data_IF_892974836256
#
_entry.id   IF_892974836256
#
_cell.length_a   1.000
_cell.length_b   1.000
_cell.length_c   1.000
_cell.angle_alpha   90.00
_cell.angle_beta   90.00
_cell.angle_gamma   90.00
#
_symmetry.space_group_name_H-M   'P 1'
#
loop_
_entity.id
_entity.type
_entity.pdbx_description
1 polymer ?
#
# COMPACT_ATOMS: atom_id res chain seq x y z
N UNK A 1 6.54 -33.62 41.47
CA UNK A 1 6.14 -32.50 41.19
C UNK A 1 6.78 -31.50 42.30
N UNK A 2 7.44 -31.21 42.09
CA UNK A 2 8.18 -29.95 43.14
C UNK A 2 8.02 -28.16 42.54
N UNK A 3 7.24 -27.79 42.63
CA UNK A 3 6.72 -26.51 42.19
C UNK A 3 8.20 -25.52 42.63
N UNK A 4 9.20 -25.06 41.96
CA UNK A 4 9.53 -24.29 42.01
C UNK A 4 8.78 -23.16 42.12
N UNK A 5 9.25 -22.05 42.84
CA UNK A 5 8.71 -20.75 42.59
C UNK A 5 9.87 -19.63 41.43
N UNK A 6 10.12 -19.82 40.60
CA UNK A 6 10.46 -19.15 40.08
C UNK A 6 10.83 -17.55 40.92
N UNK A 7 11.97 -16.96 41.69
CA UNK A 7 11.57 -15.73 42.20
C UNK A 7 12.13 -14.81 41.03
N UNK A 8 11.14 -13.70 41.15
CA UNK A 8 11.35 -12.79 40.19
C UNK A 8 12.98 -12.41 40.94
N UNK A 9 13.46 -12.62 39.88
CA UNK A 9 14.64 -12.15 39.47
C UNK A 9 14.93 -10.24 39.21
N UNK A 10 15.17 -9.21 40.17
CA UNK A 10 15.10 -8.16 40.42
C UNK A 10 15.91 -7.81 38.42
N UNK A 11 14.83 -7.93 37.72
CA UNK A 11 15.31 -7.43 36.18
C UNK A 11 15.63 -6.02 35.92
N UNK A 12 16.91 -5.55 35.65
CA UNK A 12 17.72 -4.74 35.30
C UNK A 12 16.95 -3.94 34.13
N UNK A 13 16.24 -3.00 34.59
CA UNK A 13 15.48 -2.12 33.68
C UNK A 13 16.34 -1.04 32.97
N UNK A 14 15.97 -0.96 31.41
CA UNK A 14 16.39 0.21 30.32
C UNK A 14 16.39 1.36 31.10
N UNK A 15 16.59 2.59 30.80
CA UNK A 15 15.88 3.78 31.57
C UNK A 15 15.25 3.90 30.22
N UNK A 16 13.98 4.93 30.75
CA UNK A 16 13.31 5.37 30.14
C UNK A 16 13.34 6.13 28.79
N UNK A 17 14.15 6.45 27.91
CA UNK A 17 14.87 7.01 27.34
C UNK A 17 15.32 6.19 26.23
N UNK A 18 16.01 5.18 26.50
CA UNK A 18 16.36 4.13 25.29
C UNK A 18 15.26 3.10 25.08
N UNK A 19 14.43 2.75 26.09
CA UNK A 19 12.75 2.12 25.90
C UNK A 19 12.29 2.73 24.59
N UNK A 20 11.75 4.52 24.86
CA UNK A 20 11.38 4.97 24.23
C UNK A 20 12.13 5.12 22.60
N UNK A 21 13.52 5.28 22.59
CA UNK A 21 13.80 5.00 21.90
C UNK A 21 13.86 3.57 20.73
N UNK A 22 13.76 2.37 21.35
CA UNK A 22 13.42 1.14 20.82
C UNK A 22 12.01 0.99 20.47
N UNK A 23 11.22 1.71 21.10
CA UNK A 23 9.98 2.10 20.80
C UNK A 23 9.33 2.72 19.24
N UNK A 24 10.23 3.74 19.35
CA UNK A 24 10.65 4.38 18.02
C UNK A 24 10.87 3.72 16.64
N UNK A 25 12.15 2.63 17.03
CA UNK A 25 12.65 1.98 16.00
C UNK A 25 12.06 0.83 15.27
N UNK A 26 11.20 0.10 16.25
CA UNK A 26 10.24 -0.70 16.23
C UNK A 26 9.30 -0.38 14.89
N UNK A 27 8.38 0.40 15.75
CA UNK A 27 6.99 1.37 14.80
C UNK A 27 7.90 2.21 13.44
N UNK A 28 9.70 2.49 13.49
CA UNK A 28 10.08 3.24 12.08
C UNK A 28 9.95 2.13 11.46
N UNK A 29 10.48 0.57 11.56
CA UNK A 29 10.82 -0.71 10.88
C UNK A 29 9.17 -0.70 10.20
N UNK A 30 8.62 -1.08 11.10
CA UNK A 30 7.37 -1.64 10.74
C UNK A 30 6.60 -0.79 10.06
N UNK A 31 6.68 0.19 9.70
CA UNK A 31 5.58 1.41 8.48
C UNK A 31 6.25 1.40 7.88
N UNK A 32 7.78 1.65 7.73
CA UNK A 32 8.77 1.58 6.41
C UNK A 32 8.35 0.18 5.76
N UNK A 33 8.40 -1.01 6.43
CA UNK A 33 8.05 -2.04 5.41
C UNK A 33 6.40 -2.37 4.90
N UNK A 34 5.80 -2.32 5.80
CA UNK A 34 4.07 -1.71 5.01
C UNK A 34 4.13 -0.60 4.15
N UNK A 35 4.72 0.14 4.24
CA UNK A 35 4.16 1.22 2.84
C UNK A 35 5.21 1.00 1.80
N UNK A 36 6.19 0.08 1.72
CA UNK A 36 7.22 -0.11 0.78
C UNK A 36 6.50 -1.57 0.15
N UNK A 37 5.48 -2.48 0.53
CA UNK A 37 4.79 -3.18 0.33
C UNK A 37 3.48 -2.73 -0.43
N UNK A 38 3.45 -1.51 0.34
CA UNK A 38 1.47 -1.40 -0.52
C UNK A 38 1.91 -0.05 -1.72
N UNK A 39 3.24 0.50 -1.72
CA UNK A 39 4.19 1.29 -2.81
C UNK A 39 4.26 -0.20 -3.82
N UNK A 40 5.33 -1.21 -3.88
CA UNK A 40 4.84 -2.32 -4.60
C UNK A 40 3.64 -2.56 -5.51
N UNK A 41 2.49 -2.74 -4.24
CA UNK A 41 1.46 -3.40 -5.20
C UNK A 41 0.88 -2.39 -6.16
N UNK A 42 0.73 -0.93 -5.71
CA UNK A 42 0.16 0.29 -6.57
C UNK A 42 0.89 0.26 -7.92
N UNK A 43 2.56 0.09 -7.80
CA UNK A 43 3.23 0.20 -9.23
C UNK A 43 3.48 -0.91 -9.91
N UNK A 44 3.42 -2.61 -9.56
CA UNK A 44 2.53 -3.63 -10.17
C UNK A 44 2.07 -4.47 -9.37
N UNK A 45 0.61 -4.16 -9.84
CA UNK A 45 -1.05 -5.41 -9.00
C UNK A 45 -0.52 -7.02 -9.13
N UNK A 46 0.10 -7.06 -10.27
CA UNK A 46 0.56 -8.68 -10.38
C UNK A 46 1.57 -9.10 -9.53
N UNK A 47 1.20 -10.08 -8.84
CA UNK A 47 2.43 -10.82 -8.17
C UNK A 47 3.37 -11.39 -8.48
N UNK A 48 2.67 -12.62 -9.55
CA UNK A 48 3.66 -12.68 -10.43
C UNK A 48 5.06 -12.00 -10.93
N UNK A 49 4.43 -10.86 -11.82
CA UNK A 49 5.38 -9.59 -12.21
C UNK A 49 6.39 -9.45 -11.41
N UNK A 50 5.71 -8.74 -9.92
CA UNK A 50 6.96 -8.55 -8.83
C UNK A 50 8.14 -9.85 -8.53
N UNK A 51 7.56 -11.36 -8.43
CA UNK A 51 8.41 -12.39 -7.85
C UNK A 51 9.09 -12.24 -9.26
N UNK A 52 9.05 -12.00 -10.65
CA UNK A 52 10.28 -11.94 -11.53
C UNK A 52 11.20 -11.00 -11.46
N UNK A 53 10.67 -9.63 -11.39
CA UNK A 53 11.24 -8.43 -11.20
C UNK A 53 12.50 -8.67 -10.02
N UNK A 54 11.76 -9.64 -8.72
CA UNK A 54 12.96 -9.56 -7.92
C UNK A 54 13.73 -10.35 -7.68
N UNK A 55 13.36 -11.33 -8.14
CA UNK A 55 14.04 -12.80 -9.32
C UNK A 55 15.77 -12.27 -10.16
N UNK A 56 15.38 -11.30 -10.80
CA UNK A 56 16.44 -10.38 -11.89
C UNK A 56 17.06 -9.96 -11.13
N UNK A 57 16.78 -8.73 -10.26
CA UNK A 57 17.46 -7.84 -8.90
C UNK A 57 18.13 -8.53 -8.76
N UNK A 58 17.93 -9.84 -7.80
CA UNK A 58 18.91 -10.96 -7.07
C UNK A 58 19.90 -11.22 -8.02
N UNK A 59 19.85 -11.77 -9.09
CA UNK A 59 20.56 -12.43 -10.19
C UNK A 59 21.52 -11.35 -10.57
N UNK A 60 21.12 -9.84 -10.25
CA UNK A 60 21.84 -9.01 -10.79
C UNK A 60 21.79 -8.52 -12.44
N UNK A 61 20.18 -9.34 -13.12
CA UNK A 61 20.20 -9.58 -14.65
C UNK A 61 19.38 -8.46 -14.76
N UNK A 62 18.99 -7.63 -15.94
CA UNK A 62 18.12 -7.00 -16.80
C UNK A 62 16.55 -7.75 -16.84
N UNK A 63 15.71 -7.56 -15.63
CA UNK A 63 14.56 -8.20 -16.36
C UNK A 63 13.88 -7.83 -18.37
N UNK A 64 13.44 -8.99 -18.42
CA UNK A 64 12.54 -8.38 -19.46
C UNK A 64 11.56 -7.22 -20.05
N UNK A 65 11.91 -6.20 -20.98
CA UNK A 65 11.04 -5.74 -20.93
C UNK A 65 9.87 -5.96 -21.51
N UNK A 66 8.89 -6.53 -20.61
CA UNK A 66 7.56 -6.77 -20.99
C UNK A 66 6.45 -5.73 -21.49
N UNK A 67 6.09 -5.68 -22.15
CA UNK A 67 5.01 -4.26 -22.69
C UNK A 67 3.87 -4.61 -21.29
N UNK A 68 3.42 -3.02 -20.80
CA UNK A 68 2.87 -2.97 -20.01
C UNK A 68 0.83 -2.67 -20.83
N UNK A 69 -0.01 -2.77 -19.49
CA UNK A 69 -1.29 -2.84 -20.15
C UNK A 69 -1.44 -1.96 -21.72
N UNK A 70 -1.02 -0.41 -21.22
CA UNK A 70 -1.82 0.35 -22.01
C UNK A 70 -1.04 0.27 -23.66
N UNK A 71 0.56 -0.25 -23.38
CA UNK A 71 1.60 -0.50 -24.88
C UNK A 71 0.50 -1.48 -25.31
N UNK A 72 0.65 -2.62 -24.82
CA UNK A 72 -0.22 -3.92 -24.75
C UNK A 72 -1.64 -3.37 -26.12
N UNK A 73 -2.64 -2.74 -25.44
CA UNK A 73 -3.81 -2.14 -25.62
C UNK A 73 -3.05 -1.70 -26.95
N UNK A 74 -2.31 -0.37 -26.64
CA UNK A 74 -1.69 0.26 -27.91
C UNK A 74 -1.21 -0.50 -29.60
N UNK A 75 -0.71 -1.52 -29.27
CA UNK A 75 -0.14 -2.08 -30.29
C UNK A 75 -1.48 -2.84 -31.02
N UNK A 76 -2.02 -3.32 -30.30
CA UNK A 76 -3.27 -3.85 -30.67
C UNK A 76 -4.17 -3.08 -31.84
N UNK A 77 -4.56 -1.92 -30.93
CA UNK A 77 -4.83 -0.49 -31.72
C UNK A 77 -4.34 -0.16 -33.18
N UNK A 78 -3.54 -0.10 -32.92
CA UNK A 78 -2.34 0.08 -34.42
C UNK A 78 -2.29 -0.99 -35.40
N UNK A 79 -2.25 -2.09 -35.07
CA UNK A 79 -2.11 -2.84 -36.07
C UNK A 79 -3.53 -3.37 -36.42
N UNK A 80 -4.80 -3.13 -35.96
CA UNK A 80 -5.97 -3.05 -36.51
C UNK A 80 -6.23 -1.85 -37.29
N UNK A 81 -5.55 -0.54 -36.81
CA UNK A 81 -5.81 0.68 -37.90
C UNK A 81 -5.26 0.27 -39.03
N UNK A 82 -4.11 -0.03 -39.31
CA UNK A 82 -3.12 -0.59 -40.30
C UNK A 82 -4.11 -1.46 -41.04
N UNK A 83 -4.48 -2.42 -40.53
CA UNK A 83 -5.20 -3.45 -41.27
C UNK A 83 -6.98 -2.92 -41.64
N UNK A 84 -7.03 -2.32 -41.19
CA UNK A 84 -8.52 -1.35 -41.76
C UNK A 84 -8.27 -0.62 -43.01
N UNK A 85 -6.98 0.12 -43.19
CA UNK A 85 -6.46 0.35 -44.13
C UNK A 85 -6.32 2.26 -44.04
N UNK A 86 -5.43 3.17 -44.54
CA UNK A 86 -5.29 4.04 -44.55
C UNK A 86 -6.16 4.91 -45.11
N UNK A 87 -6.89 4.41 -45.61
CA UNK A 87 -8.20 5.23 -46.30
C UNK A 87 -10.03 4.90 -45.59
N UNK A 88 -9.87 4.79 -44.63
CA UNK A 88 -11.35 4.91 -43.47
C UNK A 88 -10.77 5.71 -42.28
N UNK A 89 -11.93 6.77 -41.85
CA UNK A 89 -11.79 7.76 -40.61
C UNK A 89 -11.84 6.31 -39.42
N UNK A 90 -12.26 5.51 -39.28
CA UNK A 90 -11.92 4.52 -38.28
C UNK A 90 -10.60 3.92 -38.26
N UNK A 91 -9.83 3.49 -39.00
CA UNK A 91 -8.47 3.01 -39.40
C UNK A 91 -7.67 4.42 -38.64
N UNK A 92 -7.47 5.29 -39.56
CA UNK A 92 -7.00 6.57 -38.48
C UNK A 92 -7.12 6.97 -37.46
N UNK A 93 -8.42 7.09 -36.88
CA UNK A 93 -8.09 7.36 -35.46
C UNK A 93 -8.26 5.94 -34.60
N UNK A 94 -8.12 4.76 -34.74
CA UNK A 94 -7.42 3.70 -34.11
C UNK A 94 -5.78 3.53 -34.08
N UNK A 95 -5.21 4.35 -34.93
CA UNK A 95 -3.60 4.29 -35.13
C UNK A 95 -3.59 6.29 -33.72
N UNK A 96 -4.30 6.80 -33.74
CA UNK A 96 -3.82 7.88 -33.23
C UNK A 96 -4.51 7.15 -31.44
N UNK A 97 -5.43 6.62 -31.54
CA UNK A 97 -5.86 5.96 -29.77
C UNK A 97 -4.36 5.20 -29.60
N UNK A 98 -4.41 4.24 -30.58
CA UNK A 98 -3.27 3.21 -30.16
C UNK A 98 -1.51 3.96 -29.78
N UNK A 99 -1.22 5.02 -30.61
CA UNK A 99 -0.19 6.27 -30.71
C UNK A 99 -0.46 6.92 -28.96
N UNK A 100 -1.34 7.03 -28.54
CA UNK A 100 -1.57 8.00 -27.47
C UNK A 100 -1.44 6.51 -26.49
N UNK A 101 -1.72 5.27 -26.21
CA UNK A 101 -1.39 4.30 -25.38
C UNK A 101 -0.49 4.10 -25.18
N UNK A 102 0.37 4.17 -26.15
CA UNK A 102 1.69 3.45 -26.21
C UNK A 102 2.54 4.76 -25.39
N UNK A 103 2.07 5.85 -26.04
CA UNK A 103 2.73 7.16 -24.95
C UNK A 103 2.50 6.65 -23.26
N UNK A 104 1.17 6.53 -23.11
CA UNK A 104 0.62 6.68 -21.83
C UNK A 104 2.02 5.49 -21.26
N UNK A 105 1.91 4.48 -21.50
CA UNK A 105 2.39 2.67 -21.08
C UNK A 105 4.10 3.28 -20.79
N UNK A 106 4.55 4.42 -21.80
CA UNK A 106 6.03 4.94 -21.92
C UNK A 106 6.11 5.69 -20.41
N UNK A 107 5.08 6.42 -19.87
CA UNK A 107 4.96 7.33 -18.92
C UNK A 107 4.39 6.44 -17.68
N UNK A 108 4.25 5.42 -17.86
CA UNK A 108 3.97 4.32 -17.17
C UNK A 108 4.66 3.45 -16.26
N UNK A 109 5.67 3.42 -17.32
CA UNK A 109 6.84 3.05 -16.67
C UNK A 109 8.11 3.76 -16.76
N UNK A 110 8.31 4.82 -17.07
CA UNK A 110 8.96 5.95 -15.82
C UNK A 110 8.59 6.03 -14.21
N UNK A 111 6.83 6.22 -14.29
CA UNK A 111 6.21 6.13 -12.80
C UNK A 111 6.89 5.45 -11.81
N UNK A 112 6.95 3.96 -12.83
CA UNK A 112 7.06 2.44 -12.22
C UNK A 112 9.09 3.02 -11.26
N UNK A 113 9.59 2.70 -12.67
CA UNK A 113 11.55 3.06 -12.28
C UNK A 113 11.57 3.63 -11.30
N UNK A 114 11.43 5.31 -11.69
CA UNK A 114 11.42 6.56 -10.23
C UNK A 114 11.31 6.19 -8.79
N UNK A 115 9.69 5.83 -8.91
CA UNK A 115 9.08 5.18 -7.53
C UNK A 115 10.12 4.17 -7.39
N UNK A 116 10.98 3.07 -7.78
CA UNK A 116 11.02 2.33 -6.99
C UNK A 116 12.95 2.95 -6.77
N UNK A 117 13.72 3.65 -7.97
CA UNK A 117 14.81 4.16 -7.79
C UNK A 117 14.62 5.27 -6.33
N UNK A 118 13.91 6.40 -6.51
CA UNK A 118 13.86 7.24 -5.70
C UNK A 118 13.18 6.69 -4.24
N UNK A 119 11.82 5.52 -3.97
CA UNK A 119 11.40 5.80 -2.91
C UNK A 119 11.84 4.17 -2.00
N UNK A 120 11.43 3.19 -3.35
CA UNK A 120 11.68 1.64 -2.80
C UNK A 120 13.01 1.23 -1.99
N UNK A 121 14.11 1.85 -3.09
CA UNK A 121 15.39 1.29 -2.58
C UNK A 121 16.15 1.59 -1.23
N UNK A 122 15.59 3.55 -1.23
CA UNK A 122 16.06 4.08 0.10
C UNK A 122 15.25 3.12 1.03
N UNK A 123 14.15 2.91 0.85
CA UNK A 123 13.52 2.28 2.48
C UNK A 123 13.93 0.69 2.16
N UNK A 124 14.43 -0.05 1.69
CA UNK A 124 14.70 -1.23 1.63
C UNK A 124 16.36 -1.31 1.95
N UNK A 125 16.83 -0.44 1.48
CA UNK A 125 18.17 -0.09 2.17
C UNK A 125 18.41 -0.15 3.63
N UNK A 126 17.39 0.90 4.19
CA UNK A 126 17.44 0.87 5.66
C UNK A 126 16.65 -0.25 6.42
N UNK A 127 15.65 -1.21 5.51
CA UNK A 127 15.39 -2.32 5.92
C UNK A 127 16.37 -3.27 6.49
N UNK A 128 17.20 -3.58 5.39
CA UNK A 128 18.07 -4.74 4.86
C UNK A 128 19.55 -4.48 5.24
N UNK A 129 19.92 -2.98 5.59
CA UNK A 129 21.20 -2.47 6.00
C UNK A 129 21.21 -2.16 7.45
N UNK A 130 20.90 -0.79 7.89
CA UNK A 130 20.97 -0.30 8.81
C UNK A 130 19.97 -1.11 10.17
N UNK A 131 18.48 -1.79 9.85
CA UNK A 131 17.64 -1.85 10.98
C UNK A 131 18.61 -3.09 10.86
N UNK A 132 18.69 -3.93 10.51
CA UNK A 132 19.41 -5.39 11.04
C UNK A 132 20.88 -5.08 11.82
N UNK A 133 21.25 -4.05 11.59
CA UNK A 133 22.26 -3.98 12.16
C UNK A 133 21.51 -3.64 13.58
N UNK A 134 20.66 -2.60 14.06
CA UNK A 134 20.00 -2.28 15.24
C UNK A 134 19.28 -3.25 15.52
N UNK A 135 18.61 -4.24 15.18
CA UNK A 135 18.11 -5.45 15.43
C UNK A 135 19.23 -6.48 16.17
N UNK A 136 20.31 -6.70 15.67
CA UNK A 136 21.77 -7.25 16.07
C UNK A 136 21.95 -6.71 17.36
N UNK A 137 21.94 -5.19 17.77
CA UNK A 137 22.79 -5.00 18.59
C UNK A 137 21.63 -4.71 19.92
N UNK A 138 20.21 -4.63 19.63
CA UNK A 138 19.05 -4.74 20.77
C UNK A 138 19.38 -6.28 21.24
N UNK A 139 19.88 -7.52 20.22
CA UNK A 139 19.61 -8.81 20.71
C UNK A 139 20.75 -8.55 21.66
N UNK A 140 22.07 -8.41 21.38
CA UNK A 140 23.08 -8.54 22.53
C UNK A 140 22.91 -7.49 23.42
N UNK A 141 21.99 -6.57 23.64
CA UNK A 141 21.84 -5.64 24.90
C UNK A 141 21.10 -6.68 25.77
N UNK A 142 20.07 -7.19 25.24
CA UNK A 142 18.97 -8.19 25.67
C UNK A 142 19.62 -9.30 26.28
N UNK A 143 20.67 -10.00 25.54
CA UNK A 143 21.79 -10.83 26.33
C UNK A 143 22.15 -10.56 27.43
N UNK A 144 22.96 -9.31 27.47
CA UNK A 144 23.90 -8.66 28.36
C UNK A 144 22.86 -8.57 29.42
N UNK A 145 21.97 -7.96 29.13
CA UNK A 145 20.98 -7.82 30.64
C UNK A 145 20.70 -9.04 31.27
N UNK A 146 20.64 -10.11 30.28
CA UNK A 146 20.25 -11.35 30.95
C UNK A 146 21.68 -11.84 31.76
N UNK A 147 23.08 -11.87 31.35
CA UNK A 147 24.01 -12.01 31.72
C UNK A 147 24.11 -11.26 32.87
N UNK A 148 23.92 -9.65 33.21
CA UNK A 148 23.57 -9.16 34.77
C UNK A 148 23.16 -9.77 35.69
N UNK A 149 21.81 -9.96 34.99
CA UNK A 149 20.48 -10.08 35.67
C UNK A 149 20.91 -11.29 36.77
N UNK A 150 21.80 -12.67 35.67
CA UNK A 150 22.41 -13.59 36.45
C UNK A 150 23.34 -13.33 37.32
N UNK A 151 24.43 -12.94 36.93
CA UNK A 151 25.46 -12.34 38.71
C UNK A 151 25.43 -12.21 39.05
N UNK A 152 24.37 -10.50 39.35
CA UNK A 152 23.61 -10.14 40.21
C UNK A 152 23.24 -11.13 41.23
N UNK A 153 22.01 -12.04 40.42
CA UNK A 153 21.42 -13.27 41.38
C UNK A 153 22.55 -14.04 42.05
N UNK A 154 23.87 -14.44 41.45
CA UNK A 154 25.05 -14.99 42.22
C UNK A 154 25.68 -14.21 43.39
N UNK A 155 25.65 -13.22 43.41
CA UNK A 155 26.42 -12.36 44.31
C UNK A 155 25.20 -12.70 45.06
N UNK A 156 23.86 -12.09 45.47
CA UNK A 156 22.95 -12.27 46.30
C UNK A 156 22.84 -13.74 46.78
N UNK A 157 23.59 -14.63 45.96
CA UNK A 157 23.29 -16.11 46.32
C UNK A 157 24.64 -16.40 47.28
N UNK A 158 26.15 -15.76 47.23
CA UNK A 158 27.13 -16.18 47.68
C UNK A 158 27.53 -15.59 48.97
N UNK A 159 27.61 -16.67 49.96
CA UNK A 159 28.23 -16.79 51.20
C UNK A 159 28.92 -16.61 52.16
N UNK A 160 30.13 -17.06 50.85
CA UNK A 160 31.69 -17.31 51.46
C UNK A 160 32.70 -16.40 51.00
N UNK A 161 33.22 -15.41 52.20
CA UNK A 161 33.54 -13.79 51.74
C UNK A 161 34.77 -14.13 50.11
N UNK A 162 35.18 -15.42 50.20
CA UNK A 162 35.87 -15.36 49.01
C UNK A 162 34.94 -15.56 47.37
N UNK A 163 34.35 -16.74 47.46
CA UNK A 163 33.12 -16.46 46.66
C UNK A 163 32.36 -14.96 46.03
N UNK A 164 32.07 -14.66 47.23
CA UNK A 164 31.51 -13.44 47.28
C UNK A 164 32.60 -12.09 46.23
N UNK A 165 33.81 -12.23 46.88
CA UNK A 165 34.33 -11.34 46.04
C UNK A 165 34.41 -11.39 44.42
N UNK A 166 34.61 -13.18 44.15
CA UNK A 166 34.57 -13.59 42.82
C UNK A 166 33.17 -12.81 42.00
N UNK A 167 31.92 -13.03 42.78
CA UNK A 167 30.96 -12.66 42.23
C UNK A 167 30.38 -11.52 42.16
N UNK A 168 30.95 -10.35 43.30
CA UNK A 168 31.22 -8.86 43.13
C UNK A 168 32.20 -8.35 41.53
N UNK A 169 33.56 -9.37 41.54
CA UNK A 169 34.17 -9.08 40.21
C UNK A 169 33.50 -9.21 39.31
N UNK A 170 32.51 -10.17 38.87
CA UNK A 170 31.57 -10.80 38.12
C UNK A 170 30.79 -9.72 37.56
N UNK A 171 30.12 -9.16 38.56
CA UNK A 171 28.97 -8.16 38.63
C UNK A 171 29.76 -6.70 37.82
N UNK A 172 30.56 -6.68 38.55
CA UNK A 172 31.62 -5.25 38.13
C UNK A 172 31.96 -5.37 36.17
N UNK A 173 32.23 -6.57 35.87
CA UNK A 173 32.67 -6.83 34.71
C UNK A 173 31.16 -6.89 33.60
N UNK A 174 29.90 -7.76 33.76
CA UNK A 174 28.73 -7.95 33.75
C UNK A 174 28.44 -6.35 33.08
N UNK A 175 28.34 -5.77 34.13
CA UNK A 175 27.78 -4.51 34.04
C UNK A 175 28.36 -3.34 33.36
N UNK A 176 29.54 -3.61 32.98
CA UNK A 176 30.69 -2.61 31.92
C UNK A 176 30.22 -3.28 30.71
N UNK A 177 29.96 -4.61 30.52
CA UNK A 177 29.82 -5.24 29.09
C UNK A 177 28.40 -4.93 28.70
N UNK A 178 27.68 -4.58 29.56
CA UNK A 178 25.75 -3.97 29.31
C UNK A 178 25.78 -2.58 29.10
N UNK A 179 26.69 -2.05 29.99
CA UNK A 179 26.57 -0.54 29.75
C UNK A 179 27.02 -0.25 28.48
N UNK A 180 27.99 -0.73 28.17
CA UNK A 180 28.95 -0.09 26.73
C UNK A 180 28.27 -0.47 25.42
N UNK A 181 27.37 -1.91 25.86
CA UNK A 181 26.24 -2.50 24.87
C UNK A 181 25.74 -1.82 24.61
N UNK A 182 24.71 -1.09 25.62
CA UNK A 182 23.54 0.01 25.84
C UNK A 182 23.82 1.27 25.34
N UNK A 183 25.01 2.19 25.67
CA UNK A 183 25.39 2.88 24.61
C UNK A 183 25.46 2.74 23.13
N UNK A 184 26.31 1.57 22.59
CA UNK A 184 26.01 1.13 21.23
C UNK A 184 24.41 1.32 20.73
N UNK A 185 23.97 0.51 21.32
CA UNK A 185 22.67 0.47 20.68
C UNK A 185 21.99 1.81 20.69
N UNK A 186 22.15 2.64 22.04
CA UNK A 186 21.38 4.15 22.12
C UNK A 186 21.83 4.65 21.14
N UNK A 187 22.95 5.24 20.60
CA UNK A 187 23.76 5.74 19.76
C UNK A 187 23.07 5.59 17.79
N UNK A 188 23.02 3.97 17.80
CA UNK A 188 22.05 3.48 16.65
C UNK A 188 20.50 4.18 16.45
N UNK A 189 20.42 3.98 17.56
CA UNK A 189 18.40 4.14 17.78
C UNK A 189 18.46 6.30 17.75
N UNK A 190 19.17 6.48 18.20
CA UNK A 190 19.17 8.21 17.53
C UNK A 190 19.63 8.74 16.36
N UNK A 191 20.41 7.62 15.23
CA UNK A 191 20.59 8.02 14.03
C UNK A 191 19.50 7.61 13.48
N UNK A 192 18.19 7.15 14.25
CA UNK A 192 16.87 6.91 13.21
C UNK A 192 16.35 8.03 12.39
N UNK A 193 16.41 9.44 13.83
CA UNK A 193 16.44 10.54 12.96
C UNK A 193 16.75 10.96 11.79
N UNK A 194 17.79 10.66 11.69
CA UNK A 194 18.54 11.09 10.39
C UNK A 194 18.15 10.46 8.88
N UNK A 195 17.58 9.08 9.27
CA UNK A 195 16.59 8.07 8.78
C UNK A 195 15.62 8.67 8.37
N UNK A 196 14.92 9.43 9.41
CA UNK A 196 13.43 10.02 8.91
C UNK A 196 13.52 11.20 8.08
N UNK A 197 15.20 12.14 8.31
CA UNK A 197 15.29 13.27 7.57
C UNK A 197 14.93 12.93 5.82
N UNK A 198 15.63 11.57 5.75
CA UNK A 198 15.84 11.14 4.52
C UNK A 198 14.92 10.42 3.94
N UNK A 199 14.11 9.59 4.97
CA UNK A 199 12.75 8.99 4.42
C UNK A 199 11.42 10.10 3.72
N UNK A 200 11.55 11.48 4.76
CA UNK A 200 10.56 12.74 4.19
C UNK A 200 10.65 13.07 2.97
N UNK A 201 11.99 13.15 2.33
CA UNK A 201 12.81 13.11 1.38
C UNK A 201 12.29 12.02 -0.36
N UNK A 202 12.34 10.92 0.26
CA UNK A 202 11.67 9.87 -0.42
C UNK A 202 10.41 10.07 -1.01
N UNK A 203 9.32 10.61 0.42
CA UNK A 203 7.94 10.96 0.26
C UNK A 203 7.73 12.15 -0.97
N UNK A 204 8.30 12.87 -0.50
CA UNK A 204 8.48 14.09 -1.71
C UNK A 204 8.50 13.96 -2.73
N UNK A 205 9.63 13.18 -3.32
CA UNK A 205 9.91 12.65 -4.79
C UNK A 205 9.09 10.98 -5.18
N UNK A 206 8.38 10.31 -4.33
CA UNK A 206 7.18 10.06 -4.87
C UNK A 206 6.20 10.36 -5.30
N UNK A 207 5.86 11.78 -4.62
CA UNK A 207 4.83 12.36 -4.63
C UNK A 207 4.30 13.40 -5.82
N UNK A 208 5.83 13.83 -5.98
CA UNK A 208 6.72 14.41 -7.53
C UNK A 208 6.41 14.03 -8.33
N UNK A 209 7.00 12.14 -8.36
CA UNK A 209 6.33 11.17 -9.35
C UNK A 209 5.72 10.80 -10.64
N UNK A 210 4.28 10.66 -9.14
CA UNK A 210 3.36 10.57 -9.16
C UNK A 210 2.19 11.88 -9.81
N UNK A 211 2.69 12.87 -8.82
CA UNK A 211 2.05 14.36 -10.08
C UNK A 211 2.53 14.60 -11.71
N UNK A 212 3.77 14.15 -11.94
CA UNK A 212 4.23 13.99 -13.02
C UNK A 212 3.94 13.09 -13.69
N UNK A 213 3.25 11.87 -13.75
CA UNK A 213 2.62 10.89 -14.54
C UNK A 213 1.41 10.82 -14.70
N UNK A 214 0.77 11.59 -14.04
CA UNK A 214 -0.77 12.12 -14.20
C UNK A 214 -1.00 13.56 -14.74
N UNK A 215 -0.12 14.18 -15.17
CA UNK A 215 -0.32 15.17 -15.48
C UNK A 215 0.39 15.13 -17.07
N UNK A 216 1.23 14.15 -17.83
CA UNK A 216 1.71 13.96 -19.00
C UNK A 216 0.66 13.59 -19.40
N UNK A 217 -0.02 11.82 -18.97
CA UNK A 217 -1.17 11.54 -19.27
C UNK A 217 -2.24 12.36 -19.34
N UNK A 218 -2.83 13.38 -18.59
CA UNK A 218 -3.72 14.19 -18.78
C UNK A 218 -3.50 14.96 -20.23
N UNK A 219 -2.39 15.32 -20.24
CA UNK A 219 -1.94 16.35 -21.89
C UNK A 219 -1.80 15.36 -23.09
N UNK A 220 -1.30 13.70 -22.78
CA UNK A 220 -1.63 13.32 -23.99
C UNK A 220 -2.81 13.11 -24.49
N UNK A 221 -3.67 13.07 -23.31
CA UNK A 221 -5.30 12.67 -23.34
C UNK A 221 -6.09 13.61 -24.29
N UNK A 222 -5.29 14.73 -23.54
CA UNK A 222 -6.25 16.36 -24.23
C UNK A 222 -5.62 16.35 -26.22
N UNK A 223 -4.44 15.91 -26.18
CA UNK A 223 -3.57 16.46 -27.65
C UNK A 223 -4.18 14.85 -28.49
N UNK A 224 -4.86 14.07 -27.97
CA UNK A 224 -5.63 13.22 -28.55
C UNK A 224 -7.02 13.79 -29.11
N UNK A 225 -7.47 14.39 -27.89
CA UNK A 225 -9.40 14.97 -28.55
C UNK A 225 -9.03 16.32 -29.31
N UNK A 226 -7.60 16.26 -30.00
CA UNK A 226 -7.80 17.74 -30.59
C UNK A 226 -7.02 16.89 -32.24
N UNK A 227 -6.43 15.96 -31.62
CA UNK A 227 -6.22 15.34 -33.04
C UNK A 227 -7.31 14.37 -33.54
N UNK A 228 -8.29 13.54 -33.10
CA UNK A 228 -9.89 13.17 -33.23
C UNK A 228 -10.67 14.35 -33.97
N UNK A 229 -10.71 15.49 -33.14
CA UNK A 229 -11.33 16.44 -33.61
C UNK A 229 -11.04 16.87 -35.23
N UNK A 230 -9.89 16.63 -35.59
CA UNK A 230 -9.59 16.51 -36.72
C UNK A 230 -10.17 16.10 -37.91
N UNK A 231 -10.60 14.77 -37.55
CA UNK A 231 -11.39 13.90 -38.49
C UNK A 231 -12.28 14.74 -39.20
N UNK A 232 -12.95 15.27 -40.71
CA UNK A 232 -13.69 15.90 -40.91
C UNK A 232 -15.18 15.07 -40.56
N UNK A 233 -15.28 16.49 -40.60
CA UNK A 233 -17.52 16.34 -40.26
C UNK A 233 -17.78 15.29 -41.43
N UNK A 234 -17.43 15.03 -42.74
CA UNK A 234 -17.86 14.78 -43.68
C UNK A 234 -19.14 13.45 -43.11
N UNK A 235 -18.84 12.81 -42.37
CA UNK A 235 -19.44 11.85 -41.47
C UNK A 235 -21.08 12.27 -40.80
N UNK A 236 -21.15 13.18 -40.77
CA UNK A 236 -22.50 14.23 -40.55
C UNK A 236 -23.15 14.45 -41.73
N UNK A 237 -22.69 14.50 -42.98
CA UNK A 237 -23.30 14.54 -44.41
C UNK A 237 -23.76 13.45 -45.63
N UNK A 238 -23.16 12.36 -44.45
CA UNK A 238 -23.65 11.25 -45.57
C UNK A 238 -25.37 11.44 -45.36
N UNK A 239 -25.60 11.01 -46.05
CA UNK A 239 -27.12 10.65 -46.13
C UNK A 239 -27.95 9.62 -45.77
N UNK A 240 -27.73 8.90 -45.23
CA UNK A 240 -28.08 7.33 -44.58
C UNK A 240 -27.29 6.64 -43.61
N UNK A 241 -27.32 7.54 -42.08
CA UNK A 241 -27.33 6.72 -41.24
C UNK A 241 -27.75 8.24 -40.15
N UNK A 242 -29.11 8.31 -39.66
CA UNK A 242 -29.45 9.62 -38.53
C UNK A 242 -28.61 9.03 -37.12
N UNK A 243 -27.41 8.78 -36.91
CA UNK A 243 -26.52 8.76 -35.57
C UNK A 243 -26.21 10.18 -35.12
N UNK A 244 -26.91 10.23 -33.80
CA UNK A 244 -27.06 10.97 -32.66
C UNK A 244 -25.86 12.22 -32.66
N UNK A 245 -26.53 13.27 -33.11
CA UNK A 245 -25.79 14.98 -32.35
C UNK A 245 -24.85 14.63 -31.03
N UNK A 246 -24.03 15.71 -31.93
CA UNK A 246 -22.71 15.41 -30.16
C UNK A 246 -23.52 16.70 -29.37
N UNK A 247 -23.32 16.15 -28.01
CA UNK A 247 -23.95 16.95 -27.14
C UNK A 247 -22.81 18.15 -27.12
N UNK A 248 -23.20 19.66 -27.29
CA UNK A 248 -22.75 20.61 -27.23
C UNK A 248 -21.15 20.99 -26.27
N UNK A 249 -20.92 21.43 -26.60
CA UNK A 249 -18.96 21.84 -25.61
C UNK A 249 -19.41 22.46 -24.78
N UNK A 250 -19.09 21.94 -23.55
CA UNK A 250 -18.84 22.93 -21.96
C UNK A 250 -17.51 23.85 -22.34
N UNK A 251 -18.32 24.88 -22.09
CA UNK A 251 -17.02 25.96 -21.91
C UNK A 251 -16.19 26.02 -20.90
N UNK A 252 -15.07 26.03 -20.86
CA UNK A 252 -13.89 26.52 -19.94
C UNK A 252 -14.04 27.75 -19.36
N UNK A 253 -14.29 27.48 -18.12
CA UNK A 253 -13.77 28.65 -16.76
C UNK A 253 -12.49 29.26 -17.15
N UNK A 254 -12.05 30.33 -17.75
CA UNK A 254 -11.46 31.21 -16.98
C UNK A 254 -10.88 31.83 -16.42
N UNK A 255 -10.41 31.33 -14.78
CA UNK A 255 -10.00 33.01 -13.67
C UNK A 255 -9.01 32.41 -12.61
N UNK A 256 -8.20 33.39 -13.24
CA UNK A 256 -7.08 33.38 -12.38
C UNK A 256 -7.16 34.42 -10.81
N UNK A 257 -6.85 33.67 -10.08
CA UNK A 257 -6.07 34.16 -8.34
C UNK A 257 -7.66 35.35 -7.92
N UNK A 258 -7.73 34.99 -6.61
CA UNK A 258 -7.31 35.44 -5.27
C UNK A 258 -8.23 35.05 -4.23
N UNK A 259 -7.90 34.79 -3.05
CA UNK A 259 -8.47 34.73 -2.06
C UNK A 259 -9.68 34.15 -1.58
N UNK A 260 -9.60 33.41 -0.43
CA UNK A 260 -10.88 33.35 0.99
C UNK A 260 -11.86 32.46 0.47
N UNK A 261 -11.60 31.31 1.70
CA UNK A 261 -13.33 30.74 2.14
C UNK A 261 -13.86 29.79 1.76
N UNK A 262 -14.02 28.15 2.30
CA UNK A 262 -14.92 27.66 2.04
C UNK A 262 -15.30 26.33 1.61
N UNK A 263 -14.71 25.14 1.53
CA UNK A 263 -15.05 24.19 0.99
C UNK A 263 -16.37 23.44 0.83
N UNK A 264 -16.93 23.00 0.31
CA UNK A 264 -18.52 22.51 0.16
C UNK A 264 -18.25 20.94 0.27
N UNK A 265 -18.18 20.49 1.33
CA UNK A 265 -18.04 19.33 1.69
C UNK A 265 -19.34 18.30 0.85
N UNK A 266 -18.84 16.92 0.12
CA UNK A 266 -20.04 16.39 -0.24
C UNK A 266 -19.80 15.10 0.59
N UNK A 267 -20.74 15.49 1.39
CA UNK A 267 -21.68 14.14 2.19
C UNK A 267 -22.04 12.89 1.67
N UNK A 268 -21.79 11.88 1.74
CA UNK A 268 -22.25 10.35 1.37
C UNK A 268 -23.03 10.27 2.48
N UNK A 269 -24.54 10.88 2.48
CA UNK A 269 -25.56 10.67 3.17
C UNK A 269 -26.83 9.87 2.91
N UNK A 270 -26.69 9.08 1.47
CA UNK A 270 -27.73 8.45 1.16
C UNK A 270 -27.64 7.04 1.50
N UNK A 271 -26.71 6.58 1.96
CA UNK A 271 -26.03 4.92 1.80
C UNK A 271 -26.54 4.78 3.33
N UNK A 272 -26.07 5.64 4.14
CA UNK A 272 -26.36 5.36 5.95
C UNK A 272 -27.85 5.61 5.73
N UNK A 273 -29.02 5.63 5.29
CA UNK A 273 -30.06 5.80 5.95
C UNK A 273 -30.72 4.12 5.45
N UNK A 274 -30.61 3.45 4.50
CA UNK A 274 -31.23 2.27 4.23
C UNK A 274 -30.72 1.46 5.34
N UNK A 275 -29.39 1.31 5.70
CA UNK A 275 -28.88 0.57 6.41
C UNK A 275 -29.38 0.30 8.08
N UNK A 276 -29.64 1.67 8.63
CA UNK A 276 -30.47 1.51 10.08
C UNK A 276 -31.32 0.71 10.12
N UNK A 277 -32.43 0.80 9.45
CA UNK A 277 -33.62 0.02 9.18
C UNK A 277 -33.41 -1.07 9.35
N UNK A 278 -32.65 -1.83 8.38
CA UNK A 278 -32.46 -3.16 8.45
C UNK A 278 -31.68 -4.11 9.79
N UNK A 279 -30.71 -3.15 10.60
CA UNK A 279 -30.67 -3.41 12.03
C UNK A 279 -31.26 -3.02 12.85
N UNK A 280 -33.03 -2.62 12.41
CA UNK A 280 -34.41 -2.78 13.70
C UNK A 280 -35.20 -3.77 13.39
N UNK A 281 -34.95 -4.31 11.80
CA UNK A 281 -36.12 -4.74 11.64
C UNK A 281 -35.32 -6.30 10.86
N UNK A 282 -35.64 -7.51 11.52
CA UNK A 282 -35.11 -9.29 11.37
C UNK A 282 -35.70 -9.39 10.17
N UNK A 283 -35.88 -8.36 8.66
CA UNK A 283 -35.85 -8.77 7.61
C UNK A 283 -34.86 -8.93 6.13
N UNK A 284 -35.13 -9.67 5.62
CA UNK A 284 -34.13 -9.59 4.49
C UNK A 284 -34.26 -9.09 3.72
N UNK A 285 -33.78 -8.29 3.00
CA UNK A 285 -33.56 -7.28 1.40
C UNK A 285 -33.11 -7.61 0.84
N UNK A 286 -33.12 -7.25 -0.58
CA UNK A 286 -32.51 -7.56 -2.04
C UNK A 286 -31.58 -6.54 -1.82
N UNK A 287 -29.77 -6.44 -2.31
CA UNK A 287 -28.75 -5.96 -2.49
C UNK A 287 -28.38 -6.96 -4.00
N UNK A 288 -27.78 -5.33 -4.98
CA UNK A 288 -27.07 -5.49 -6.08
C UNK A 288 -25.80 -5.40 -5.96
N UNK A 289 -24.65 -5.85 -6.27
CA UNK A 289 -23.16 -6.26 -5.88
C UNK A 289 -22.56 -5.05 -6.96
N UNK A 290 -22.06 -3.74 -6.34
CA UNK A 290 -21.05 -3.41 -6.88
C UNK A 290 -20.28 -3.76 -7.66
N UNK A 291 -19.36 -4.15 -6.94
CA UNK A 291 -17.83 -4.67 -7.26
C UNK A 291 -17.85 -6.22 -7.59
N UNK A 292 -16.69 -7.32 -7.99
CA UNK A 292 -16.59 -8.81 -7.73
C UNK A 292 -15.73 -8.45 -6.70
N UNK A 293 -16.05 -9.40 -5.40
CA UNK A 293 -15.58 -9.75 -4.27
C UNK A 293 -14.79 -11.39 -4.24
N UNK A 294 -14.17 -11.72 -3.81
CA UNK A 294 -13.30 -13.26 -3.89
C UNK A 294 -13.50 -13.07 -2.09
N UNK A 295 -14.08 -14.24 -1.77
CA UNK A 295 -14.43 -14.47 -0.07
C UNK A 295 -12.56 -15.02 0.05
N UNK A 296 -12.47 -14.40 1.33
CA UNK A 296 -11.06 -14.27 2.12
C UNK A 296 -10.97 -15.99 2.60
N UNK A 297 -12.19 -16.27 3.30
CA UNK A 297 -12.24 -17.61 3.55
C UNK A 297 -13.62 -18.36 3.80
N UNK A 298 -13.88 -19.93 4.96
CA UNK A 298 -15.39 -20.13 4.49
C UNK A 298 -16.52 -19.53 4.61
N UNK A 299 -16.16 -18.91 6.08
CA UNK A 299 -17.20 -18.07 6.26
C UNK A 299 -17.79 -16.78 5.42
N UNK A 300 -17.33 -16.15 4.39
CA UNK A 300 -17.58 -14.96 3.28
C UNK A 300 -17.91 -15.77 2.00
N UNK A 301 -18.97 -15.00 1.17
CA UNK A 301 -19.53 -15.35 0.21
C UNK A 301 -18.45 -14.59 -0.81
N UNK A 302 -18.44 -15.18 -1.97
CA UNK A 302 -17.99 -14.71 -3.39
C UNK A 302 -18.93 -13.86 -4.25
N UNK A 303 -18.66 -12.62 -4.42
CA UNK A 303 -19.73 -11.82 -5.31
C UNK A 303 -19.08 -11.59 -6.53
N UNK A 304 -20.15 -11.56 -7.59
CA UNK A 304 -19.72 -11.01 -9.00
C UNK A 304 -20.42 -9.52 -8.85
N UNK A 305 -19.73 -8.94 -9.66
CA UNK A 305 -20.40 -7.38 -9.97
C UNK A 305 -21.77 -7.37 -11.12
N UNK A 306 -22.92 -6.21 -10.43
CA UNK A 306 -23.72 -6.70 -11.01
C UNK A 306 -25.22 -7.78 -10.47
N UNK A 307 -24.45 -8.80 -9.78
CA UNK A 307 -25.41 -9.74 -9.11
C UNK A 307 -26.41 -9.13 -8.35
N UNK A 308 -27.77 -10.03 -8.35
CA UNK A 308 -28.55 -9.34 -7.06
C UNK A 308 -28.44 -10.52 -6.12
N UNK A 309 -28.32 -10.46 -4.79
CA UNK A 309 -28.52 -10.94 -3.86
C UNK A 309 -29.16 -10.68 -2.71
N UNK A 310 -29.28 -11.89 -1.98
CA UNK A 310 -30.26 -11.51 -0.50
C UNK A 310 -29.44 -11.05 0.59
N UNK A 311 -29.81 -9.96 1.58
CA UNK A 311 -29.01 -9.83 2.33
C UNK A 311 -29.64 -9.32 3.69
N UNK A 312 -29.20 -9.77 5.12
CA UNK A 312 -30.02 -9.76 6.21
C UNK A 312 -28.80 -9.11 7.27
N UNK A 313 -29.30 -8.77 8.35
CA UNK A 313 -28.23 -8.51 9.62
C UNK A 313 -28.27 -9.60 10.52
N UNK A 314 -27.17 -10.24 11.47
CA UNK A 314 -27.15 -11.17 12.37
C UNK A 314 -26.66 -10.55 13.71
N UNK A 315 -27.34 -10.85 14.93
CA UNK A 315 -27.33 -10.38 16.23
C UNK A 315 -26.06 -11.05 16.69
N UNK A 316 -25.01 -10.03 16.66
CA UNK A 316 -23.54 -9.84 17.03
C UNK A 316 -22.25 -10.19 15.83
N UNK A 317 -23.01 -9.76 14.86
CA UNK A 317 -21.87 -9.61 13.66
C UNK A 317 -21.09 -8.19 13.28
N UNK A 318 -20.40 -7.74 12.83
CA UNK A 318 -19.61 -6.50 12.84
C UNK A 318 -20.29 -5.54 11.87
N UNK A 319 -20.34 -4.17 12.21
CA UNK A 319 -21.30 -2.99 11.55
C UNK A 319 -20.93 -2.87 10.10
N UNK A 320 -20.10 -3.29 9.80
CA UNK A 320 -19.46 -3.40 8.24
C UNK A 320 -19.32 -4.30 7.45
N UNK A 321 -20.61 -5.52 8.01
CA UNK A 321 -20.63 -6.62 7.16
C UNK A 321 -22.33 -6.81 7.30
N UNK A 322 -22.50 -7.67 5.97
CA UNK A 322 -23.98 -8.27 6.35
C UNK A 322 -23.90 -9.80 5.81
N UNK A 323 -24.63 -10.97 6.26
CA UNK A 323 -25.06 -11.98 5.84
C UNK A 323 -25.86 -11.58 4.31
N UNK A 324 -24.91 -12.50 3.20
CA UNK A 324 -25.59 -12.79 2.34
C UNK A 324 -26.04 -14.11 1.67
N UNK A 325 -26.76 -14.51 1.01
CA UNK A 325 -27.59 -15.22 0.59
C UNK A 325 -27.77 -15.52 -1.15
N UNK A 326 -27.24 -15.92 -1.45
CA UNK A 326 -27.29 -16.75 -2.58
C UNK A 326 -27.68 -17.94 -3.16
N UNK A 327 -28.68 -18.62 -3.56
CA UNK A 327 -29.81 -19.83 -4.38
C UNK A 327 -28.96 -20.73 -2.65
N UNK A 328 -28.16 -21.65 -2.52
CA UNK A 328 -28.19 -22.55 -1.59
C UNK A 328 -26.53 -21.94 -0.59
N UNK A 329 -25.82 -21.31 -0.88
CA UNK A 329 -25.29 -20.68 -0.66
C UNK A 329 -24.78 -19.15 0.78
N UNK A 330 -24.31 -19.11 1.44
CA UNK A 330 -24.92 -18.44 2.56
C UNK A 330 -23.14 -18.09 3.19
N UNK A 331 -22.74 -16.62 3.35
CA UNK A 331 -21.59 -15.95 3.81
C UNK A 331 -21.27 -14.68 4.17
N UNK A 332 -20.15 -14.34 4.59
CA UNK A 332 -20.69 -12.55 4.89
C UNK A 332 -19.84 -11.69 3.70
N UNK A 333 -20.22 -10.99 4.27
CA UNK A 333 -20.34 -9.86 2.30
C UNK A 333 -20.63 -8.17 3.20
N UNK A 334 -19.10 -7.57 2.57
CA UNK A 334 -18.74 -6.16 2.93
C UNK A 334 -19.89 -5.49 2.86
N UNK A 335 -20.32 -4.73 3.30
CA UNK A 335 -21.34 -3.55 2.73
C UNK A 335 -21.23 -2.57 1.70
N UNK A 336 -20.14 -2.58 1.86
CA UNK A 336 -19.15 -1.08 1.07
C UNK A 336 -19.16 -2.07 -0.46
N UNK A 337 -19.59 -3.38 -0.43
CA UNK A 337 -19.62 -3.47 -2.08
C UNK A 337 -21.22 -3.86 -2.43
N UNK A 338 -22.21 -3.40 -1.77
CA UNK A 338 -23.38 -3.64 -1.79
C UNK A 338 -24.26 -2.00 -2.30
N UNK A 339 -25.17 -1.96 -3.14
CA UNK A 339 -26.32 -1.29 -3.31
C UNK A 339 -27.81 -1.50 -2.56
N UNK A 340 -28.18 -1.83 -1.75
CA UNK A 340 -29.61 -1.99 -1.43
C UNK A 340 -30.38 -1.93 -2.22
N UNK A 341 -31.40 -2.09 -2.58
CA UNK A 341 -32.57 -2.55 -3.35
C UNK A 341 -33.68 -2.11 -2.76
N UNK A 342 -34.39 -0.90 -2.65
CA UNK A 342 -35.85 -1.11 -1.78
C UNK A 342 -37.29 -1.86 -2.53
#
# INVERSE_FOLDING_TARGET
FTEEKLGQAEKTELDAHLENLLSKAECTKLWTEKIMKQTEVLLQPNPNARIEEFVYEKLDRKAPSRMNNPELLGQYMIDAGNEFGPGTAYGNALIKCGETQKRIGTADRELIQTSAINFLTPLRNFIEGDYKTIAKERRLLQNKRLDLDAAKTRLKKAKVAEARAASEQEVRITQSEFDRQAEITRLLLEGISSTHAHHLRCLNDFVEAQMTYYAQCYQYMLDLQKQLGSFPSTFLSNNNQSSSTPVQSVSAPSVLASASASLPSVSNSIVTSGISELKSSSGSRKARVLYDYDAANSSELSLLADEVITVYSIPGMDSDWLMGERGNQKGKVPITYLELLN
#
